data_IF_164312322767
#
_entry.id   IF_164312322767
#
_cell.length_a   1.000
_cell.length_b   1.000
_cell.length_c   1.000
_cell.angle_alpha   90.00
_cell.angle_beta   90.00
_cell.angle_gamma   90.00
#
_symmetry.space_group_name_H-M   'P 1'
#
loop_
_entity.id
_entity.type
_entity.pdbx_description
1 polymer ?
#
# COMPACT_ATOMS: atom_id res chain seq x y z
N UNK A 1 30.32 24.70 3.24
CA UNK A 1 29.61 23.60 2.53
C UNK A 1 28.33 23.42 3.16
N UNK A 2 27.41 23.68 2.30
CA UNK A 2 25.91 23.38 2.66
C UNK A 2 25.91 21.48 3.66
N UNK A 3 24.95 21.47 4.21
CA UNK A 3 24.89 19.99 5.03
C UNK A 3 24.11 19.17 3.90
N UNK A 4 24.59 17.80 4.21
CA UNK A 4 24.09 16.65 3.19
C UNK A 4 23.27 16.01 3.92
N UNK A 5 22.65 16.83 4.36
CA UNK A 5 21.08 16.01 5.05
C UNK A 5 20.59 15.17 4.78
N UNK A 6 19.96 15.12 3.68
CA UNK A 6 18.94 14.28 2.84
C UNK A 6 19.15 14.06 1.44
N UNK A 7 19.48 13.00 0.91
CA UNK A 7 19.94 12.37 -0.36
C UNK A 7 18.28 11.92 -0.94
N UNK A 8 18.12 12.40 -2.47
CA UNK A 8 16.86 11.80 -2.87
C UNK A 8 17.30 10.90 -4.38
N UNK A 9 16.80 10.07 -4.83
CA UNK A 9 16.69 9.03 -5.47
C UNK A 9 15.86 8.37 -6.22
N UNK A 10 16.05 8.06 -7.60
CA UNK A 10 15.35 7.56 -8.24
C UNK A 10 15.68 6.08 -8.77
N UNK A 11 15.09 5.90 -9.74
CA UNK A 11 15.58 4.44 -10.98
C UNK A 11 16.65 4.71 -11.42
N UNK A 12 17.15 6.30 -11.46
CA UNK A 12 18.84 6.58 -12.72
C UNK A 12 19.63 6.40 -11.43
N UNK A 13 19.38 6.37 -10.45
CA UNK A 13 20.39 5.77 -9.23
C UNK A 13 20.69 4.51 -9.38
N UNK A 14 19.23 3.49 -9.94
CA UNK A 14 19.36 2.26 -9.69
C UNK A 14 19.09 1.89 -8.09
N UNK A 15 19.43 0.42 -7.95
CA UNK A 15 18.56 -0.11 -6.58
C UNK A 15 20.01 0.35 -5.27
N UNK A 16 19.71 1.26 -4.50
CA UNK A 16 20.89 2.04 -3.90
C UNK A 16 20.46 0.90 -2.46
N UNK A 17 21.63 0.20 -1.82
CA UNK A 17 22.26 -0.39 -0.86
C UNK A 17 22.19 -0.38 0.18
N UNK A 18 22.62 -1.23 0.95
CA UNK A 18 22.46 -0.59 2.72
C UNK A 18 24.06 -0.28 2.77
N UNK A 19 25.03 -1.00 1.94
CA UNK A 19 26.12 -0.11 2.01
C UNK A 19 26.49 1.38 1.57
N UNK A 20 26.11 1.70 0.57
CA UNK A 20 25.92 2.93 0.10
C UNK A 20 25.39 3.74 1.15
N UNK A 21 23.88 3.55 1.57
CA UNK A 21 23.16 4.31 2.89
C UNK A 21 24.16 4.57 3.54
N UNK A 22 25.14 3.43 4.30
CA UNK A 22 25.79 3.39 5.94
C UNK A 22 27.24 4.58 5.08
N UNK A 23 27.57 4.23 3.99
CA UNK A 23 28.74 5.14 3.47
C UNK A 23 27.87 6.57 3.83
N UNK A 24 27.32 6.53 2.78
CA UNK A 24 26.28 8.24 2.90
C UNK A 24 26.43 8.41 4.60
N UNK A 25 25.75 8.48 5.67
CA UNK A 25 25.33 7.98 6.76
C UNK A 25 26.59 8.59 7.08
N UNK A 26 28.18 8.42 6.95
CA UNK A 26 29.59 9.23 7.15
C UNK A 26 29.44 10.58 7.38
N UNK A 27 29.01 11.16 6.32
CA UNK A 27 28.77 12.02 5.82
C UNK A 27 27.76 13.00 6.23
N UNK A 28 26.72 12.67 7.05
CA UNK A 28 26.08 13.69 7.95
C UNK A 28 24.32 12.66 7.39
N UNK A 29 24.38 12.40 6.23
CA UNK A 29 23.38 12.22 5.44
C UNK A 29 22.01 11.19 6.60
N UNK A 30 21.04 12.00 6.70
CA UNK A 30 20.36 11.28 7.97
C UNK A 30 19.02 10.98 6.98
N UNK A 31 18.61 11.40 6.37
CA UNK A 31 16.92 10.88 5.65
C UNK A 31 17.45 10.20 3.92
N UNK A 32 16.37 9.42 3.29
CA UNK A 32 16.11 9.94 2.46
C UNK A 32 15.21 9.63 1.43
N UNK A 33 14.93 9.92 0.55
CA UNK A 33 13.76 10.51 -0.23
C UNK A 33 13.62 9.70 -1.90
N UNK A 34 12.62 8.36 -1.77
CA UNK A 34 12.38 7.66 -3.28
C UNK A 34 11.57 8.38 -3.86
N UNK A 35 12.08 8.36 -5.01
CA UNK A 35 10.84 8.57 -6.83
C UNK A 35 10.20 7.60 -6.07
N UNK A 36 8.54 7.81 -6.15
CA UNK A 36 7.40 6.85 -5.82
C UNK A 36 6.69 6.86 -7.63
N UNK A 37 6.53 7.34 -8.35
CA UNK A 37 6.47 7.39 -9.51
C UNK A 37 5.81 9.00 -10.25
N UNK A 38 5.52 8.64 -11.64
CA UNK A 38 5.62 10.02 -12.67
C UNK A 38 3.80 9.99 -13.17
N UNK A 39 3.42 10.73 -13.04
CA UNK A 39 2.20 10.87 -13.81
C UNK A 39 1.17 9.54 -12.88
N UNK A 40 0.07 8.94 -14.02
CA UNK A 40 -0.31 7.82 -13.37
C UNK A 40 -0.15 6.63 -14.62
N UNK A 41 1.15 6.83 -14.96
CA UNK A 41 1.91 5.84 -15.75
C UNK A 41 3.02 5.40 -15.31
N UNK A 42 3.81 5.59 -14.54
CA UNK A 42 5.16 5.25 -13.94
C UNK A 42 5.30 5.17 -13.03
N UNK A 43 5.70 4.06 -12.45
CA UNK A 43 6.06 3.31 -11.36
C UNK A 43 7.28 3.23 -11.04
N UNK A 44 8.21 3.54 -9.97
CA UNK A 44 9.41 3.55 -10.05
C UNK A 44 9.78 1.72 -9.15
N UNK A 45 10.42 1.21 -10.02
CA UNK A 45 10.70 -0.39 -9.26
C UNK A 45 11.97 -0.57 -8.21
N UNK A 46 12.63 0.79 -8.10
CA UNK A 46 13.97 0.93 -7.70
C UNK A 46 13.66 1.62 -5.65
N UNK A 47 11.88 1.82 -5.63
CA UNK A 47 11.58 2.61 -4.67
C UNK A 47 12.00 1.90 -3.73
N UNK A 48 11.07 0.68 -3.93
CA UNK A 48 10.69 -0.37 -2.37
C UNK A 48 12.19 -0.97 -2.50
N UNK A 49 13.30 -1.60 -3.03
CA UNK A 49 14.22 -1.78 -2.47
C UNK A 49 15.67 -0.77 -1.75
N UNK A 50 15.44 -0.05 -1.93
CA UNK A 50 15.91 1.63 -2.17
C UNK A 50 15.57 1.94 -0.45
N UNK A 51 14.10 2.05 -0.40
CA UNK A 51 13.77 2.76 1.24
C UNK A 51 14.02 1.68 2.09
N UNK A 52 13.89 0.14 1.83
CA UNK A 52 13.40 -0.99 2.83
C UNK A 52 15.29 -0.70 3.19
N UNK A 53 16.26 -0.85 2.34
CA UNK A 53 17.55 -0.90 2.58
C UNK A 53 18.30 0.48 3.63
N UNK A 54 17.10 1.50 3.00
CA UNK A 54 17.58 2.88 3.80
C UNK A 54 17.20 2.34 5.11
N UNK A 55 16.13 2.28 5.58
CA UNK A 55 15.71 1.71 6.67
C UNK A 55 16.62 0.22 7.52
N UNK A 56 17.22 -0.46 6.75
CA UNK A 56 17.91 -1.30 7.23
C UNK A 56 19.04 -0.18 7.96
N UNK A 57 19.53 0.92 7.12
CA UNK A 57 21.17 1.18 7.36
C UNK A 57 20.72 2.25 8.56
N UNK A 58 19.06 2.37 8.82
CA UNK A 58 19.02 3.55 10.09
C UNK A 58 18.88 4.97 9.66
N UNK A 59 18.33 5.27 8.47
CA UNK A 59 17.73 6.42 7.82
C UNK A 59 16.48 6.69 8.02
N UNK A 60 15.92 8.04 7.84
CA UNK A 60 14.69 8.70 8.03
C UNK A 60 14.28 8.35 6.30
N UNK A 61 13.08 8.09 6.01
CA UNK A 61 12.56 7.62 4.53
C UNK A 61 11.26 8.14 3.97
N UNK A 62 11.40 8.79 3.43
CA UNK A 62 10.56 9.74 2.72
C UNK A 62 10.08 8.84 0.85
N UNK A 63 9.31 10.01 0.34
CA UNK A 63 8.73 9.49 -1.04
C UNK A 63 8.46 10.74 -1.61
N UNK A 64 8.75 11.26 -2.90
CA UNK A 64 8.30 11.98 -3.95
C UNK A 64 7.64 11.45 -5.13
N UNK A 65 6.81 12.60 -5.87
CA UNK A 65 5.68 11.78 -6.67
C UNK A 65 6.38 13.28 -7.82
N UNK A 66 6.48 12.71 -9.20
CA UNK A 66 6.99 13.73 -10.25
C UNK A 66 5.56 14.15 -10.67
N UNK A 67 5.11 15.33 -10.82
CA UNK A 67 3.75 15.71 -11.28
C UNK A 67 3.61 16.30 -12.89
N UNK A 68 2.90 15.56 -13.94
CA UNK A 68 2.42 15.55 -14.47
C UNK A 68 1.13 16.32 -15.54
N UNK A 69 0.04 16.18 -14.35
CA UNK A 69 -1.36 16.89 -14.01
C UNK A 69 -1.35 18.69 -14.42
N UNK A 70 -2.08 19.52 -14.97
CA UNK A 70 -2.37 20.37 -15.30
C UNK A 70 -3.96 20.73 -14.47
N UNK A 71 -4.68 19.85 -14.50
CA UNK A 71 -5.91 19.89 -13.86
C UNK A 71 -6.16 19.28 -12.58
N UNK A 72 -7.67 19.91 -11.67
CA UNK A 72 -7.32 19.22 -10.21
C UNK A 72 -7.55 17.69 -10.70
N UNK A 73 -8.64 17.15 -11.76
CA UNK A 73 -8.60 15.51 -11.68
C UNK A 73 -7.39 15.12 -12.21
N UNK A 74 -6.70 15.70 -13.15
CA UNK A 74 -4.73 15.34 -12.80
C UNK A 74 -4.69 14.90 -11.43
N UNK A 75 -4.62 16.39 -10.94
CA UNK A 75 -4.06 16.42 -9.57
C UNK A 75 -4.67 15.04 -8.70
N UNK A 76 -6.08 14.60 -8.72
CA UNK A 76 -6.38 13.95 -7.29
C UNK A 76 -5.85 12.39 -8.47
N UNK A 77 -5.96 12.03 -9.88
CA UNK A 77 -5.42 10.65 -10.19
C UNK A 77 -4.17 10.38 -9.97
N UNK A 78 -3.24 11.23 -10.16
CA UNK A 78 -1.82 11.41 -9.84
C UNK A 78 -1.80 11.66 -8.15
N UNK A 79 -2.25 11.80 -6.92
CA UNK A 79 -2.47 11.49 -5.95
C UNK A 79 -2.66 9.83 -5.19
N UNK A 80 -3.81 9.34 -6.11
CA UNK A 80 -3.92 8.49 -5.62
C UNK A 80 -2.66 7.25 -6.67
N UNK A 81 -1.69 7.57 -7.34
CA UNK A 81 -0.73 6.99 -7.63
C UNK A 81 0.24 7.17 -7.11
N UNK A 82 0.26 8.19 -6.51
CA UNK A 82 1.42 8.72 -5.66
C UNK A 82 0.99 7.92 -4.01
N UNK A 83 0.31 7.68 -3.78
CA UNK A 83 -0.27 6.75 -2.07
C UNK A 83 -0.20 5.19 -2.49
N UNK A 84 -0.41 5.37 -3.67
CA UNK A 84 -0.67 3.49 -4.14
C UNK A 84 1.08 3.19 -3.76
N UNK A 85 1.69 4.01 -4.61
CA UNK A 85 2.96 3.58 -5.09
C UNK A 85 3.80 3.21 -3.68
N UNK A 86 3.68 4.79 -3.03
CA UNK A 86 3.75 4.50 -1.56
C UNK A 86 3.91 3.67 -0.58
N UNK A 87 3.03 2.65 -0.89
CA UNK A 87 1.83 1.42 -0.14
C UNK A 87 2.63 0.42 -0.70
N UNK A 88 2.79 0.26 -1.61
CA UNK A 88 3.49 -0.71 -2.51
C UNK A 88 5.29 -0.61 -2.65
N UNK A 89 5.77 0.34 -2.03
CA UNK A 89 7.18 0.82 -1.92
C UNK A 89 7.44 -0.07 -0.23
N UNK A 90 6.44 0.17 0.60
CA UNK A 90 6.42 -0.34 1.61
C UNK A 90 6.64 1.12 2.67
N UNK A 91 6.52 2.01 2.31
CA UNK A 91 6.79 3.38 2.43
C UNK A 91 5.94 3.42 4.26
N UNK A 92 6.01 4.21 5.44
CA UNK A 92 5.32 4.07 6.05
C UNK A 92 3.98 5.65 6.23
N UNK A 93 3.12 5.37 7.15
CA UNK A 93 2.11 6.33 6.74
C UNK A 93 2.52 7.49 7.27
N UNK A 94 3.71 7.76 8.58
CA UNK A 94 3.94 9.13 9.22
C UNK A 94 5.74 9.51 8.22
N UNK A 95 5.71 8.90 6.88
CA UNK A 95 6.65 9.37 6.31
C UNK A 95 5.68 10.64 5.00
N UNK A 96 6.89 11.66 4.55
CA UNK A 96 6.61 12.63 3.98
C UNK A 96 6.48 12.32 2.99
N UNK A 97 5.22 12.41 1.82
CA UNK A 97 5.11 12.33 0.17
C UNK A 97 5.25 13.99 -0.47
N UNK A 98 6.17 14.13 -1.11
CA UNK A 98 6.94 15.09 -1.65
C UNK A 98 5.93 15.28 -3.22
N UNK A 99 5.27 16.40 -3.21
CA UNK A 99 4.36 16.76 -4.35
C UNK A 99 6.08 17.34 -5.40
N UNK A 100 6.78 16.61 -6.62
CA UNK A 100 7.68 17.12 -7.54
C UNK A 100 6.80 17.76 -8.36
N UNK A 101 6.82 19.48 -8.42
CA UNK A 101 5.97 20.22 -9.53
C UNK A 101 7.44 21.05 -9.88
N UNK A 102 7.16 20.78 -11.28
CA UNK A 102 8.61 21.22 -11.69
C UNK A 102 8.40 20.93 -13.77
N UNK A 103 6.87 20.43 -14.04
CA UNK A 103 6.51 19.82 -15.59
C UNK A 103 6.26 21.03 -15.94
N UNK A 104 4.66 21.66 -15.47
CA UNK A 104 3.86 22.74 -15.83
C UNK A 104 3.60 23.97 -14.87
N UNK A 105 4.04 25.04 -14.84
CA UNK A 105 3.88 26.25 -14.43
C UNK A 105 2.68 27.06 -14.98
N UNK A 106 1.56 26.66 -14.35
CA UNK A 106 0.42 27.77 -15.37
C UNK A 106 0.05 29.15 -13.57
N UNK A 107 0.91 29.25 -13.19
CA UNK A 107 0.53 30.73 -12.26
C UNK A 107 -0.09 30.56 -11.12
N UNK A 108 0.15 31.38 -10.15
CA UNK A 108 0.22 30.86 -8.94
C UNK A 108 -1.76 30.78 -8.45
N UNK A 109 -2.42 31.27 -9.13
CA UNK A 109 -4.11 30.76 -8.87
C UNK A 109 -4.31 29.36 -9.51
N UNK A 110 -3.95 28.76 -10.65
CA UNK A 110 -4.16 27.19 -11.31
C UNK A 110 -3.31 26.62 -10.31
N UNK A 111 -1.67 26.58 -10.11
CA UNK A 111 -0.87 25.89 -9.09
C UNK A 111 -1.58 25.51 -7.73
N UNK A 112 -2.28 26.85 -7.28
CA UNK A 112 -2.54 26.76 -6.03
C UNK A 112 -3.81 25.72 -5.95
N UNK A 113 -4.74 25.56 -6.54
CA UNK A 113 -5.93 25.49 -6.84
C UNK A 113 -5.66 23.47 -6.95
N UNK A 114 -4.73 23.35 -7.85
CA UNK A 114 -3.87 21.84 -8.18
C UNK A 114 -3.30 21.11 -6.96
N UNK A 115 -2.33 21.88 -6.66
CA UNK A 115 -1.43 21.34 -5.46
C UNK A 115 -2.16 21.34 -4.73
N UNK A 116 -3.01 22.30 -4.26
CA UNK A 116 -4.57 21.98 -2.96
C UNK A 116 -5.01 20.40 -3.21
N UNK A 117 -5.90 20.37 -4.57
CA UNK A 117 -6.39 19.26 -4.66
C UNK A 117 -5.30 17.83 -4.50
N UNK A 118 -4.55 17.73 -4.93
CA UNK A 118 -3.13 16.89 -4.72
C UNK A 118 -3.11 16.49 -3.26
N UNK A 119 -2.75 17.77 -2.52
CA UNK A 119 -2.48 17.14 -0.69
C UNK A 119 -3.86 16.81 -0.31
N UNK A 120 -5.01 17.23 -0.58
CA UNK A 120 -5.81 16.51 0.01
C UNK A 120 -6.66 15.08 -0.54
N UNK A 121 -6.31 14.81 -1.73
CA UNK A 121 -6.36 13.24 -1.61
C UNK A 121 -5.11 12.24 -1.67
N UNK A 122 -3.72 13.03 -1.22
CA UNK A 122 -3.12 12.08 -0.38
C UNK A 122 -3.44 12.18 0.78
N UNK A 123 -4.01 12.55 1.01
CA UNK A 123 -4.32 12.86 3.28
C UNK A 123 -5.24 11.64 2.83
N UNK A 124 -6.75 12.03 2.33
CA UNK A 124 -7.40 11.01 1.92
C UNK A 124 -7.16 9.53 1.94
N UNK A 125 -6.05 9.47 1.47
CA UNK A 125 -5.51 7.99 0.74
C UNK A 125 -4.72 7.71 2.32
N UNK A 126 -4.43 8.27 3.47
CA UNK A 126 -3.94 8.12 4.35
C UNK A 126 -2.60 8.30 4.48
N UNK A 127 -2.21 9.15 4.21
CA UNK A 127 -1.21 9.56 4.41
C UNK A 127 -0.63 11.19 4.32
N UNK A 128 -0.72 11.86 5.75
CA UNK A 128 -1.34 13.12 6.22
C UNK A 128 0.02 13.83 6.06
N UNK A 129 1.17 13.60 5.85
CA UNK A 129 2.14 14.56 5.69
C UNK A 129 2.78 14.47 4.47
N UNK A 130 2.69 15.55 3.83
CA UNK A 130 3.23 16.60 2.70
C UNK A 130 3.66 17.49 2.59
N UNK A 131 5.18 17.57 1.71
CA UNK A 131 5.51 18.99 1.05
C UNK A 131 5.07 19.20 -0.43
N UNK A 132 5.75 20.44 -0.76
CA UNK A 132 6.18 20.56 -2.39
C UNK A 132 7.38 20.86 -2.55
N UNK A 133 8.12 20.72 -3.97
CA UNK A 133 9.01 20.64 -4.18
C UNK A 133 8.96 21.13 -5.59
N UNK A 134 10.21 22.27 -5.82
CA UNK A 134 10.30 22.94 -6.97
C UNK A 134 11.61 24.11 -7.15
N UNK A 135 11.23 24.26 -8.67
CA UNK A 135 13.24 25.61 -8.61
C UNK A 135 12.84 26.93 -7.85
N UNK A 136 13.84 27.40 -7.30
CA UNK A 136 14.12 28.57 -6.87
C UNK A 136 13.32 29.51 -8.10
N UNK A 137 13.18 29.47 -9.44
CA UNK A 137 12.29 30.28 -10.09
C UNK A 137 11.13 30.40 -10.56
N UNK A 138 10.59 29.06 -9.53
CA UNK A 138 8.95 28.83 -9.84
C UNK A 138 8.40 29.17 -7.82
N UNK A 139 9.38 29.81 -7.16
CA UNK A 139 8.66 30.15 -5.99
C UNK A 139 7.63 30.75 -6.00
N UNK A 140 7.20 31.99 -6.34
CA UNK A 140 6.52 32.71 -6.78
C UNK A 140 5.18 32.50 -7.14
N UNK A 141 5.04 31.33 -7.78
CA UNK A 141 4.31 30.69 -8.67
C UNK A 141 3.59 29.16 -7.98
N UNK A 142 4.13 28.90 -6.98
CA UNK A 142 3.33 27.57 -6.85
C UNK A 142 3.84 27.34 -4.98
N UNK A 143 2.64 27.47 -4.38
CA UNK A 143 2.28 27.29 -3.02
C UNK A 143 2.49 26.46 -2.13
N UNK A 144 4.20 26.46 -2.28
CA UNK A 144 5.00 25.50 -1.13
C UNK A 144 4.72 25.60 0.16
N UNK A 145 4.39 26.83 0.51
CA UNK A 145 4.03 26.61 2.26
C UNK A 145 2.25 26.90 2.24
N UNK A 146 2.06 25.55 2.33
CA UNK A 146 0.29 25.57 2.82
C UNK A 146 -0.36 25.50 3.96
N UNK A 147 1.05 25.36 5.01
CA UNK A 147 0.73 25.13 6.68
C UNK A 147 2.38 25.24 7.47
N UNK A 148 2.56 26.17 7.77
CA UNK A 148 3.62 26.97 8.66
C UNK A 148 4.90 27.09 7.87
N UNK A 149 5.95 25.77 7.99
CA UNK A 149 7.06 25.83 7.36
C UNK A 149 7.33 24.83 6.16
N UNK A 150 6.46 25.37 4.86
CA UNK A 150 6.99 24.14 4.18
C UNK A 150 7.47 24.49 3.00
N UNK A 151 7.90 23.24 1.84
CA UNK A 151 8.37 23.46 0.99
C UNK A 151 10.01 22.89 0.66
N UNK A 152 10.39 22.41 -0.27
CA UNK A 152 11.68 21.83 -0.68
C UNK A 152 11.93 22.90 -1.97
N UNK A 153 12.87 23.57 -1.99
CA UNK A 153 13.98 24.42 -2.99
C UNK A 153 14.89 24.13 -3.71
N UNK A 154 14.68 23.23 -4.98
CA UNK A 154 16.12 23.51 -5.72
C UNK A 154 17.01 24.83 -6.34
N UNK A 155 17.83 24.95 -6.02
CA UNK A 155 18.81 25.56 -6.72
C UNK A 155 20.27 25.47 -6.31
N UNK A 156 21.21 25.67 -7.92
CA UNK A 156 22.46 24.75 -7.41
C UNK A 156 23.81 26.20 -8.30
N UNK A 157 23.71 26.94 -6.94
CA UNK A 157 25.16 27.48 -7.29
C UNK A 157 26.36 26.67 -7.21
N UNK A 158 26.93 27.65 -8.14
CA UNK A 158 28.51 27.27 -8.96
C UNK A 158 29.14 27.10 -7.38
N UNK A 159 29.10 27.87 -6.62
CA UNK A 159 30.05 27.55 -5.40
C UNK A 159 29.30 27.61 -4.23
N UNK A 160 28.71 26.89 -3.46
CA UNK A 160 27.65 27.03 -2.78
C UNK A 160 28.19 27.49 -1.55
N UNK A 161 28.86 27.50 -0.78
CA UNK A 161 29.98 27.54 0.36
C UNK A 161 29.85 28.60 0.69
N UNK A 162 29.20 28.87 2.18
CA UNK A 162 28.90 30.43 2.63
C UNK A 162 27.35 30.80 1.99
N UNK A 163 26.42 29.93 1.49
CA UNK A 163 25.38 30.10 1.07
C UNK A 163 24.13 29.89 2.29
N UNK A 164 22.92 30.48 2.42
CA UNK A 164 22.03 30.36 3.48
C UNK A 164 20.92 30.90 2.51
N UNK A 165 20.51 29.79 1.45
CA UNK A 165 19.34 29.70 0.50
C UNK A 165 18.07 29.30 1.35
N UNK A 166 16.57 29.50 1.10
CA UNK A 166 15.10 28.87 1.42
C UNK A 166 15.74 28.41 3.00
N UNK A 167 16.38 29.75 3.89
CA UNK A 167 16.08 29.05 5.41
C UNK A 167 14.59 29.13 5.85
N UNK A 168 13.71 30.02 5.06
CA UNK A 168 12.41 30.08 5.87
C UNK A 168 11.16 28.92 5.36
N UNK A 169 12.10 27.87 4.27
CA UNK A 169 11.84 26.41 3.70
C UNK A 169 11.73 25.46 4.94
N UNK A 170 11.30 24.05 4.34
CA UNK A 170 11.73 22.67 4.60
C UNK A 170 13.66 22.53 4.30
N UNK A 171 13.44 22.71 3.39
CA UNK A 171 14.64 22.06 2.81
C UNK A 171 15.41 22.94 1.61
N UNK A 172 16.28 22.94 1.11
CA UNK A 172 17.41 23.59 0.21
C UNK A 172 18.39 22.10 -0.62
N UNK A 173 17.65 21.95 -1.66
CA UNK A 173 18.26 20.92 -2.55
C UNK A 173 19.66 21.50 -3.64
N UNK A 174 20.71 21.41 -2.90
CA UNK A 174 21.55 22.40 -3.51
C UNK A 174 23.15 22.06 -4.36
N UNK A 175 22.73 20.82 -5.14
CA UNK A 175 23.13 20.24 -6.13
C UNK A 175 22.98 18.43 -6.40
N UNK A 176 23.25 18.90 -7.51
CA UNK A 176 22.74 17.71 -8.24
C UNK A 176 23.86 16.63 -8.72
N UNK A 177 25.10 16.97 -8.34
CA UNK A 177 26.43 16.43 -8.83
C UNK A 177 27.33 16.02 -7.19
N UNK A 178 26.66 15.51 -6.54
CA UNK A 178 27.23 14.77 -4.84
C UNK A 178 28.16 13.81 -5.42
N UNK A 179 29.04 13.18 -5.10
CA UNK A 179 29.56 12.26 -5.08
C UNK A 179 30.18 11.21 -3.43
N UNK A 180 29.44 10.01 -3.62
CA UNK A 180 29.97 9.54 -1.75
C UNK A 180 31.03 8.37 -2.00
N UNK A 181 32.00 8.22 -2.00
CA UNK A 181 32.56 7.20 -1.40
C UNK A 181 32.03 6.13 -1.62
N UNK A 182 32.44 5.02 -2.08
CA UNK A 182 31.55 3.65 -2.32
C UNK A 182 30.11 3.48 -2.62
N UNK A 183 29.89 4.49 -3.50
CA UNK A 183 28.20 4.78 -3.88
C UNK A 183 28.99 5.21 -5.62
N UNK A 184 28.03 3.94 -6.77
CA UNK A 184 28.15 4.85 -8.29
C UNK A 184 27.53 5.74 -8.38
N UNK A 185 28.09 6.87 -9.01
CA UNK A 185 27.18 7.95 -9.72
C UNK A 185 27.11 8.99 -8.85
N UNK A 186 26.00 9.81 -9.36
CA UNK A 186 26.11 11.18 -8.44
C UNK A 186 24.53 10.93 -7.96
N UNK A 187 24.74 11.99 -6.70
CA UNK A 187 23.25 12.47 -5.97
C UNK A 187 22.94 13.46 -5.74
N UNK A 188 21.53 13.94 -6.22
CA UNK A 188 20.82 15.28 -5.49
C UNK A 188 20.94 14.70 -3.80
N UNK A 189 21.42 16.36 -3.46
CA UNK A 189 21.93 16.45 -1.73
C UNK A 189 21.20 17.61 -1.32
N UNK A 190 20.09 17.26 -0.47
CA UNK A 190 19.80 19.05 0.33
C UNK A 190 20.18 18.90 1.33
N UNK A 191 20.19 20.40 1.71
CA UNK A 191 20.22 20.94 3.53
C UNK A 191 18.85 20.76 3.63
N UNK A 192 18.59 19.93 5.12
CA UNK A 192 17.15 20.60 5.55
C UNK A 192 17.17 21.44 6.69
N UNK A 193 16.46 22.45 6.61
CA UNK A 193 15.95 23.35 7.90
C UNK A 193 14.67 22.65 9.11
N UNK A 194 14.40 21.95 9.14
CA UNK A 194 13.17 21.63 9.68
C UNK A 194 13.75 19.91 10.09
N UNK A 195 13.08 19.58 10.86
CA UNK A 195 12.96 18.12 11.27
C UNK A 195 11.44 17.67 10.36
N UNK A 196 10.63 17.62 9.65
CA UNK A 196 9.51 17.48 9.11
C UNK A 196 9.72 16.44 8.56
N UNK A 197 11.36 15.76 7.80
CA UNK A 197 11.27 14.69 7.02
C UNK A 197 12.18 13.76 7.95
N UNK A 198 12.43 14.00 9.15
CA UNK A 198 12.97 13.26 10.22
C UNK A 198 12.15 12.71 11.05
N UNK A 199 10.62 12.90 10.66
CA UNK A 199 9.70 11.79 11.97
C UNK A 199 10.18 10.45 11.55
N UNK A 200 9.56 9.52 12.81
CA UNK A 200 10.02 8.20 13.02
C UNK A 200 10.37 7.29 12.16
N UNK A 201 11.73 7.01 11.99
CA UNK A 201 12.69 5.85 11.08
C UNK A 201 11.10 4.77 10.71
N UNK A 202 10.56 4.79 10.13
CA UNK A 202 9.20 4.05 9.98
C UNK A 202 10.10 2.44 10.05
N UNK A 203 9.57 1.84 10.84
CA UNK A 203 10.38 0.67 11.08
C UNK A 203 9.55 -0.07 9.61
N UNK A 204 10.55 -0.75 9.21
CA UNK A 204 9.89 -1.07 7.50
C UNK A 204 8.49 -2.06 8.36
N UNK A 205 7.71 -1.33 8.14
CA UNK A 205 6.34 -2.40 8.26
C UNK A 205 6.82 -3.86 8.58
N UNK A 206 6.69 -4.19 9.55
CA UNK A 206 7.45 -5.92 9.81
C UNK A 206 6.39 -6.15 8.98
N UNK A 207 6.78 -6.93 8.03
CA UNK A 207 5.91 -8.01 6.57
C UNK A 207 4.45 -8.49 7.70
N UNK A 208 3.48 -8.80 7.60
CA UNK A 208 2.67 -8.89 8.57
C UNK A 208 2.52 -10.43 8.34
N UNK A 209 2.71 -11.00 9.72
CA UNK A 209 3.36 -12.11 10.09
C UNK A 209 1.98 -13.06 9.00
N UNK A 210 2.33 -13.82 7.91
CA UNK A 210 1.31 -14.80 7.33
C UNK A 210 0.94 -15.58 8.59
N UNK A 211 -0.84 -15.73 8.20
CA UNK A 211 -1.89 -16.25 9.11
C UNK A 211 -2.02 -17.39 8.25
N UNK A 212 -2.10 -18.58 9.03
CA UNK A 212 -2.44 -20.08 7.96
C UNK A 212 -3.89 -20.43 9.22
N UNK A 213 -4.45 -21.22 8.88
CA UNK A 213 -5.39 -21.72 8.55
C UNK A 213 -4.98 -22.75 10.17
N UNK A 214 -5.30 -22.96 11.43
CA UNK A 214 -5.19 -24.19 12.01
C UNK A 214 -6.12 -25.02 11.94
N UNK A 215 -7.18 -25.01 11.66
CA UNK A 215 -8.68 -25.83 11.68
C UNK A 215 -8.85 -26.23 10.40
N UNK A 216 -9.50 -27.58 10.09
CA UNK A 216 -10.56 -27.75 8.50
C UNK A 216 -11.62 -26.70 8.60
N UNK A 217 -11.55 -25.98 7.68
CA UNK A 217 -12.74 -24.42 6.83
C UNK A 217 -13.81 -25.95 6.20
N UNK A 218 -13.39 -27.01 5.92
CA UNK A 218 -14.11 -27.58 5.33
C UNK A 218 -14.20 -27.13 3.57
N UNK A 219 -14.47 -26.02 3.37
CA UNK A 219 -14.70 -25.53 1.71
C UNK A 219 -14.23 -24.04 2.09
N UNK A 220 -13.09 -23.66 0.86
CA UNK A 220 -12.58 -22.20 0.92
C UNK A 220 -12.79 -21.74 -0.32
N UNK A 221 -12.18 -20.36 -0.61
CA UNK A 221 -12.01 -20.05 -1.92
C UNK A 221 -11.19 -19.71 -2.40
N UNK A 222 -10.43 -19.22 -3.46
CA UNK A 222 -8.90 -18.59 -3.75
C UNK A 222 -9.29 -17.05 -3.45
N UNK A 223 -8.83 -15.88 -2.51
CA UNK A 223 -8.57 -14.68 -2.62
C UNK A 223 -7.72 -13.70 -3.85
N UNK A 224 -6.44 -14.90 -4.33
CA UNK A 224 -5.66 -14.42 -5.30
C UNK A 224 -5.42 -15.66 -5.71
N UNK A 225 -5.18 -15.82 -7.21
CA UNK A 225 -4.48 -17.31 -8.09
C UNK A 225 -3.59 -17.50 -7.06
N UNK A 226 -3.82 -19.16 -6.91
CA UNK A 226 -2.93 -20.07 -6.28
C UNK A 226 -2.70 -21.18 -7.13
N UNK A 227 -1.48 -21.58 -6.84
CA UNK A 227 -1.21 -23.00 -7.50
C UNK A 227 -1.63 -24.24 -6.41
N UNK A 228 -1.50 -25.66 -6.98
CA UNK A 228 -1.67 -26.85 -6.21
C UNK A 228 -0.62 -27.54 -6.59
N UNK A 229 0.18 -28.38 -5.88
CA UNK A 229 1.48 -29.38 -5.56
C UNK A 229 0.68 -30.51 -5.30
N UNK A 230 1.84 -31.33 -6.09
CA UNK A 230 2.03 -32.74 -5.36
C UNK A 230 2.63 -32.91 -3.70
N UNK A 231 3.41 -32.11 -3.73
CA UNK A 231 4.28 -32.36 -2.09
C UNK A 231 4.02 -31.08 -1.78
N UNK A 232 4.13 -31.81 0.20
CA UNK A 232 3.47 -30.70 1.33
C UNK A 232 4.16 -29.36 0.75
N UNK A 233 5.58 -29.51 0.72
CA UNK A 233 6.84 -28.71 0.16
C UNK A 233 6.31 -27.10 -0.89
N UNK A 234 6.24 -27.75 -1.49
CA UNK A 234 5.44 -26.98 -2.93
C UNK A 234 6.67 -26.88 -3.58
N UNK A 235 7.52 -28.05 -3.63
CA UNK A 235 8.26 -28.25 -5.10
C UNK A 235 8.14 -28.34 -6.47
N UNK A 236 7.11 -28.90 -6.38
CA UNK A 236 6.52 -29.58 -7.99
C UNK A 236 5.14 -29.29 -8.16
N UNK A 237 5.05 -28.34 -8.57
CA UNK A 237 4.04 -27.28 -9.18
C UNK A 237 3.05 -28.44 -10.32
N UNK A 238 1.26 -28.51 -10.15
CA UNK A 238 0.77 -29.09 -10.59
C UNK A 238 0.01 -28.46 -12.16
N UNK A 239 -0.82 -26.86 -11.25
CA UNK A 239 -1.39 -26.05 -11.96
C UNK A 239 -2.02 -25.18 -11.12
N UNK A 240 -2.67 -24.44 -11.91
CA UNK A 240 -2.76 -22.41 -11.66
C UNK A 240 -4.73 -22.87 -11.50
N UNK A 241 -4.95 -22.10 -10.36
CA UNK A 241 -6.16 -21.72 -10.65
C UNK A 241 -6.73 -19.99 -10.14
N UNK A 242 -7.15 -19.59 -10.58
CA UNK A 242 -7.53 -18.41 -10.67
C UNK A 242 -8.16 -17.62 -9.41
N UNK A 243 -8.57 -16.67 -9.03
CA UNK A 243 -8.90 -15.74 -7.75
C UNK A 243 -9.98 -16.43 -7.68
N UNK A 244 -10.83 -16.76 -6.44
CA UNK A 244 -12.83 -16.90 -6.34
C UNK A 244 -12.39 -18.60 -6.96
N UNK A 245 -12.18 -19.80 -7.35
CA UNK A 245 -11.95 -20.50 -7.36
C UNK A 245 -11.85 -21.36 -5.94
N UNK A 246 -13.20 -22.39 -5.91
CA UNK A 246 -13.75 -22.68 -4.87
C UNK A 246 -12.56 -24.53 -4.77
N UNK A 247 -12.86 -24.77 -3.50
CA UNK A 247 -11.76 -26.26 -3.03
C UNK A 247 -12.43 -26.31 -1.77
N UNK A 248 -12.80 -28.28 -1.50
CA UNK A 248 -12.96 -28.84 -0.63
C UNK A 248 -11.84 -29.23 -0.05
N UNK A 249 -11.93 -28.87 0.91
CA UNK A 249 -10.34 -29.34 2.06
C UNK A 249 -10.40 -30.90 3.13
N UNK A 250 -10.01 -31.50 2.47
CA UNK A 250 -9.49 -32.77 3.06
C UNK A 250 -9.53 -32.82 4.34
N UNK A 251 -7.61 -32.19 4.56
CA UNK A 251 -7.10 -32.18 5.88
C UNK A 251 -6.31 -30.79 5.84
N UNK A 252 -5.92 -30.45 7.04
CA UNK A 252 -5.04 -29.26 7.40
C UNK A 252 -3.40 -30.44 7.95
N UNK A 253 -2.70 -30.26 7.14
CA UNK A 253 -1.60 -30.43 7.57
C UNK A 253 -0.51 -29.43 7.92
N UNK A 254 0.33 -29.94 8.93
CA UNK A 254 1.35 -29.13 9.46
C UNK A 254 3.02 -29.17 8.45
N UNK A 255 3.39 -28.21 8.29
CA UNK A 255 4.94 -28.35 7.60
C UNK A 255 5.55 -27.09 8.27
N UNK A 256 6.61 -27.93 9.31
CA UNK A 256 7.20 -26.63 10.28
C UNK A 256 6.54 -25.77 10.98
N UNK A 257 6.68 -24.59 11.27
CA UNK A 257 5.58 -23.54 11.70
C UNK A 257 4.64 -23.12 10.78
N UNK A 258 4.23 -23.82 9.48
CA UNK A 258 2.67 -22.93 8.92
C UNK A 258 2.02 -24.27 8.61
N UNK A 259 1.10 -24.31 7.96
CA UNK A 259 0.16 -25.18 7.56
C UNK A 259 -0.23 -25.26 6.17
N UNK A 260 -0.91 -26.42 5.30
CA UNK A 260 -1.07 -26.76 4.12
C UNK A 260 -2.34 -27.42 3.86
N UNK A 261 -3.23 -27.13 3.04
CA UNK A 261 -4.30 -27.55 2.73
C UNK A 261 -4.38 -28.98 1.76
N UNK A 262 -4.52 -30.48 2.20
CA UNK A 262 -4.72 -31.30 1.36
C UNK A 262 -5.85 -31.84 0.77
N UNK A 263 -6.34 -31.74 -0.72
CA UNK A 263 -7.20 -32.04 -1.05
C UNK A 263 -7.56 -33.25 -0.87
N UNK A 264 -8.58 -33.73 -1.76
CA UNK A 264 -9.46 -35.15 -1.57
C UNK A 264 -8.26 -35.89 -2.48
N UNK A 265 -7.96 -35.86 -3.52
CA UNK A 265 -6.63 -36.37 -4.47
C UNK A 265 -4.77 -36.48 -3.89
N UNK A 266 -4.96 -36.24 -2.66
CA UNK A 266 -3.67 -35.88 -1.64
C UNK A 266 -3.06 -35.00 -2.42
N UNK A 267 -3.31 -33.78 -3.10
CA UNK A 267 -2.66 -32.80 -3.71
C UNK A 267 -2.27 -31.78 -2.28
N UNK A 268 -1.74 -30.61 -2.28
CA UNK A 268 -1.57 -29.62 -1.59
C UNK A 268 -2.15 -28.16 -2.13
N UNK A 269 -2.42 -27.35 -1.28
CA UNK A 269 -2.68 -25.96 -1.43
C UNK A 269 -2.52 -25.17 -0.32
N UNK A 270 -2.00 -23.40 -0.82
CA UNK A 270 -1.97 -22.91 0.70
C UNK A 270 -3.04 -22.74 1.70
N UNK A 271 -2.69 -22.57 2.91
CA UNK A 271 -3.54 -22.36 3.81
C UNK A 271 -3.39 -21.07 4.48
N UNK A 272 -2.52 -20.20 3.57
CA UNK A 272 -2.49 -18.76 4.08
C UNK A 272 -3.62 -17.87 3.98
N UNK A 273 -4.31 -17.36 4.62
CA UNK A 273 -5.65 -16.07 4.90
C UNK A 273 -5.42 -15.36 4.01
N UNK A 274 -4.49 -14.79 3.32
CA UNK A 274 -4.02 -13.97 2.50
C UNK A 274 -4.49 -14.09 1.04
N UNK A 275 -4.18 -15.25 1.15
CA UNK A 275 -4.32 -15.94 -0.58
C UNK A 275 -6.24 -16.58 -0.48
N UNK A 276 -6.57 -17.42 0.96
CA UNK A 276 -7.30 -18.18 0.63
C UNK A 276 -8.49 -17.84 1.89
N UNK A 277 -9.71 -17.81 1.44
CA UNK A 277 -10.73 -17.85 2.58
C UNK A 277 -11.77 -18.92 2.67
N UNK A 278 -12.23 -18.93 3.77
CA UNK A 278 -13.48 -19.68 4.30
C UNK A 278 -14.83 -19.61 3.57
N UNK A 279 -15.28 -20.48 2.76
CA UNK A 279 -16.88 -20.29 1.92
C UNK A 279 -17.49 -20.00 2.52
N UNK A 280 -18.16 -20.58 3.81
CA UNK A 280 -18.73 -20.44 5.07
C UNK A 280 -18.76 -19.69 6.22
N UNK A 281 -19.60 -18.66 6.79
CA UNK A 281 -19.89 -17.87 7.89
C UNK A 281 -19.34 -19.12 9.24
N UNK A 282 -18.91 -18.47 10.22
CA UNK A 282 -18.41 -19.03 11.55
C UNK A 282 -19.31 -19.07 12.36
N UNK A 283 -19.98 -19.95 13.26
CA UNK A 283 -21.19 -19.94 14.51
C UNK A 283 -20.78 -18.84 15.20
N UNK A 284 -19.90 -18.46 15.46
CA UNK A 284 -19.01 -17.89 16.38
C UNK A 284 -18.57 -16.26 15.41
N UNK A 285 -18.95 -16.17 14.50
CA UNK A 285 -18.58 -15.09 13.61
C UNK A 285 -19.18 -13.83 13.68
N UNK A 286 -19.96 -13.12 14.67
CA UNK A 286 -20.17 -12.13 15.42
C UNK A 286 -20.99 -11.40 13.57
N UNK A 287 -21.66 -12.40 12.51
CA UNK A 287 -22.28 -11.57 11.79
C UNK A 287 -23.65 -10.83 11.91
N UNK A 288 -23.71 -9.81 11.84
CA UNK A 288 -25.03 -8.96 11.94
C UNK A 288 -25.40 -8.54 10.78
N UNK A 289 -25.69 -8.44 9.43
CA UNK A 289 -25.74 -8.16 8.53
C UNK A 289 -25.20 -9.19 6.91
N UNK A 290 -26.21 -9.02 6.28
CA UNK A 290 -25.32 -9.76 5.04
C UNK A 290 -26.43 -8.84 4.12
N UNK A 291 -25.60 -8.68 2.98
CA UNK A 291 -25.92 -8.70 1.49
C UNK A 291 -25.88 -9.97 0.41
N UNK A 292 -26.95 -10.25 -0.16
CA UNK A 292 -27.30 -10.66 -1.42
C UNK A 292 -26.31 -10.68 -2.83
N UNK A 293 -25.54 -11.04 -3.47
CA UNK A 293 -24.34 -10.33 -4.08
C UNK A 293 -25.03 -11.20 -5.52
N UNK A 294 -26.01 -12.02 -6.18
CA UNK A 294 -26.17 -12.84 -7.33
C UNK A 294 -27.81 -12.93 -6.88
N UNK A 295 -28.40 -12.44 -6.20
CA UNK A 295 -29.60 -13.01 -5.28
C UNK A 295 -29.32 -13.92 -4.25
N UNK A 296 -30.66 -14.25 -3.67
CA UNK A 296 -30.42 -15.48 -2.86
C UNK A 296 -32.35 -15.86 -2.49
N UNK A 297 -33.07 -17.13 -2.48
CA UNK A 297 -34.25 -17.60 -1.74
C UNK A 297 -33.78 -17.42 -0.52
N UNK A 298 -35.01 -17.18 -0.08
CA UNK A 298 -34.99 -17.58 1.39
C UNK A 298 -36.28 -18.75 2.20
N UNK A 299 -35.59 -19.30 3.08
CA UNK A 299 -36.37 -20.87 2.72
C UNK A 299 -37.08 -20.61 4.65
N UNK A 300 -38.14 -21.72 4.62
CA UNK A 300 -38.42 -21.48 5.64
C UNK A 300 -37.68 -22.53 6.75
N UNK A 301 -37.10 -23.59 6.39
CA UNK A 301 -35.46 -24.82 6.94
C UNK A 301 -34.57 -24.44 6.92
N UNK A 302 -34.23 -25.00 7.89
CA UNK A 302 -32.12 -24.91 7.67
C UNK A 302 -31.83 -25.55 7.02
N UNK A 303 -32.16 -26.78 6.21
CA UNK A 303 -31.75 -27.92 5.12
C UNK A 303 -32.08 -26.86 3.79
N UNK A 304 -32.55 -26.06 3.82
CA UNK A 304 -32.85 -25.15 2.33
C UNK A 304 -33.87 -25.87 1.73
N UNK A 305 -34.88 -26.34 2.31
CA UNK A 305 -35.56 -27.54 0.89
C UNK A 305 -37.32 -26.84 0.62
N UNK A 306 -37.26 -25.83 1.34
CA UNK A 306 -38.73 -25.20 1.42
C UNK A 306 -38.84 -23.64 1.04
N UNK A 307 -38.52 -23.43 0.18
CA UNK A 307 -38.68 -21.56 -0.27
C UNK A 307 -39.62 -21.01 0.01
N UNK A 308 -39.52 -19.98 0.69
CA UNK A 308 -40.72 -18.85 0.68
C UNK A 308 -40.50 -18.04 -0.62
N UNK A 309 -39.38 -17.62 -0.95
CA UNK A 309 -39.38 -16.52 -2.34
C UNK A 309 -38.29 -16.05 -2.19
N UNK A 310 -37.81 -15.52 -3.64
CA UNK A 310 -36.33 -15.01 -3.95
C UNK A 310 -36.39 -13.58 -3.39
N UNK A 311 -35.07 -13.20 -3.80
CA UNK A 311 -34.81 -11.53 -3.10
C UNK A 311 -33.34 -11.67 -4.30
N UNK A 312 -34.11 -10.09 -4.96
CA UNK A 312 -32.55 -9.85 -5.59
C UNK A 312 -31.31 -9.37 -5.29
N UNK A 313 -30.55 -9.45 -6.35
CA UNK A 313 -28.74 -9.15 -5.72
C UNK A 313 -28.99 -7.71 -5.24
N UNK A 314 -28.18 -7.56 -4.15
CA UNK A 314 -28.25 -5.86 -3.48
C UNK A 314 -29.07 -5.95 -2.21
N UNK A 315 -29.90 -7.13 -2.30
CA UNK A 315 -31.08 -7.36 -1.35
C UNK A 315 -29.76 -7.71 0.01
N UNK A 316 -30.67 -6.27 1.43
CA UNK A 316 -29.62 -6.44 2.79
C UNK A 316 -30.40 -6.83 3.74
N UNK A 317 -30.15 -8.40 4.64
CA UNK A 317 -30.65 -8.82 6.05
C UNK A 317 -30.08 -8.86 6.82
N UNK A 318 -30.93 -8.42 8.01
CA UNK A 318 -30.30 -8.78 9.39
C UNK A 318 -30.24 -9.84 9.62
N UNK A 319 -29.12 -10.26 10.55
CA UNK A 319 -28.83 -12.06 10.91
C UNK A 319 -29.02 -11.73 12.21
N UNK A 320 -30.10 -12.85 12.62
CA UNK A 320 -30.13 -13.31 13.73
C UNK A 320 -28.45 -14.00 14.52
N UNK A 321 -28.46 -15.41 13.80
CA UNK A 321 -27.32 -16.34 14.11
C UNK A 321 -26.81 -16.98 12.93
N UNK A 322 -25.62 -17.33 12.82
CA UNK A 322 -25.46 -18.37 11.88
C UNK A 322 -25.50 -19.51 12.75
N UNK A 323 -26.31 -20.84 11.53
CA UNK A 323 -26.09 -22.11 12.15
C UNK A 323 -25.60 -23.47 11.25
N UNK A 324 -24.98 -24.08 11.64
CA UNK A 324 -24.35 -24.96 11.35
C UNK A 324 -25.02 -26.06 10.65
N UNK A 325 -25.03 -26.98 9.98
CA UNK A 325 -25.64 -27.89 8.80
C UNK A 325 -24.70 -28.63 8.16
N UNK A 326 -24.22 -30.05 8.65
CA UNK A 326 -23.10 -30.92 7.94
C UNK A 326 -21.80 -29.68 8.09
N UNK A 327 -21.05 -29.64 7.12
CA UNK A 327 -20.16 -29.38 6.47
C UNK A 327 -19.94 -27.86 6.15
N UNK A 328 -21.40 -27.35 6.04
CA UNK A 328 -21.65 -25.83 5.64
C UNK A 328 -22.74 -25.00 7.38
N UNK A 329 -22.32 -23.94 6.34
CA UNK A 329 -23.70 -23.33 7.35
C UNK A 329 -24.87 -22.11 6.53
N UNK A 330 -25.69 -21.67 7.18
CA UNK A 330 -26.40 -21.12 6.77
C UNK A 330 -26.72 -19.74 8.15
N UNK A 331 -27.73 -18.98 7.32
CA UNK A 331 -27.63 -17.66 7.99
C UNK A 331 -29.38 -17.74 8.10
N UNK A 332 -29.43 -17.66 9.96
CA UNK A 332 -31.03 -17.35 10.28
C UNK A 332 -30.90 -15.66 10.10
N UNK A 333 -32.38 -15.43 9.72
CA UNK A 333 -32.57 -14.15 9.16
C UNK A 333 -32.83 -13.85 10.99
N UNK A 334 -33.06 -12.38 11.31
CA UNK A 334 -33.78 -11.59 12.40
C UNK A 334 -35.58 -12.37 11.84
N UNK A 335 -36.39 -12.34 10.87
CA UNK A 335 -37.29 -12.71 10.91
C UNK A 335 -37.67 -14.31 10.96
N UNK A 336 -36.61 -15.08 11.36
CA UNK A 336 -36.47 -16.50 11.35
C UNK A 336 -36.13 -17.54 10.27
N UNK A 337 -36.66 -16.77 8.99
CA UNK A 337 -36.28 -17.81 7.91
C UNK A 337 -34.49 -17.89 7.66
N UNK A 338 -34.70 -18.63 6.71
CA UNK A 338 -32.37 -19.41 6.04
C UNK A 338 -32.36 -18.75 5.07
N UNK A 339 -31.16 -18.29 5.20
CA UNK A 339 -30.63 -18.19 3.87
C UNK A 339 -29.38 -19.04 3.68
N UNK A 340 -28.63 -19.20 2.53
CA UNK A 340 -27.19 -19.71 2.65
C UNK A 340 -26.52 -18.81 2.91
N UNK A 341 -25.17 -19.71 3.88
CA UNK A 341 -24.41 -19.11 4.90
C UNK A 341 -23.18 -19.01 3.68
N UNK A 342 -23.03 -19.54 2.32
CA UNK A 342 -22.25 -18.92 1.46
C UNK A 342 -21.57 -17.72 1.18
N UNK A 343 -20.28 -17.42 1.55
CA UNK A 343 -20.09 -15.76 1.64
C UNK A 343 -20.08 -15.53 -0.46
N UNK A 344 -19.96 -16.29 -1.30
CA UNK A 344 -19.82 -15.45 -2.54
C UNK A 344 -21.83 -15.46 -3.20
N UNK A 345 -22.62 -15.90 -2.39
CA UNK A 345 -24.01 -15.61 -2.53
C UNK A 345 -24.42 -15.03 -1.70
N UNK A 346 -24.10 -14.64 -0.34
CA UNK A 346 -24.77 -13.77 0.99
C UNK A 346 -23.14 -13.20 1.29
N UNK A 347 -22.79 -11.79 1.19
CA UNK A 347 -21.80 -10.95 1.49
C UNK A 347 -21.48 -10.61 2.66
N UNK A 348 -21.17 -9.96 3.54
CA UNK A 348 -21.13 -9.32 5.02
C UNK A 348 -20.87 -7.83 4.68
N UNK A 349 -21.78 -7.17 5.40
CA UNK A 349 -21.58 -5.80 5.43
C UNK A 349 -21.18 -5.75 6.63
N UNK A 350 -20.50 -4.61 6.31
CA UNK A 350 -19.47 -3.95 8.13
C UNK A 350 -20.71 -3.18 8.48
#
# INVERSE_FOLDING_TARGET
MPRLDMVDTSNNNGIMTVANWRSMKKYGVKAMIAKLSEGTYFTDQTAKPSIRNAVSAGLHVNGYHFARFTTVAGAKAEAQMAAQSALKAGLGKNSVIVLDFEATNSGWNQNSKIVKAWINEVHRMGYPKTDVYTMGSWINSVPLNTTGRGGWVANYPYKPSGFKLYTGYNGWQWTSNMHFPGCYGTFDVSQMYSNYYYGTATKAAKPKKAIYYRYNPKMIYARTPINRYKDIAFKHKVDNFPAGTVFAIAKVINYGKITRFQLANGYYITSNQANVNRLYYSVDGGVKRVKSVRGTHRYKDKALKHVVDWQPAGTEFDVAKIAKYRDTTRIQLANGYYISGNKKINKFVR
#
